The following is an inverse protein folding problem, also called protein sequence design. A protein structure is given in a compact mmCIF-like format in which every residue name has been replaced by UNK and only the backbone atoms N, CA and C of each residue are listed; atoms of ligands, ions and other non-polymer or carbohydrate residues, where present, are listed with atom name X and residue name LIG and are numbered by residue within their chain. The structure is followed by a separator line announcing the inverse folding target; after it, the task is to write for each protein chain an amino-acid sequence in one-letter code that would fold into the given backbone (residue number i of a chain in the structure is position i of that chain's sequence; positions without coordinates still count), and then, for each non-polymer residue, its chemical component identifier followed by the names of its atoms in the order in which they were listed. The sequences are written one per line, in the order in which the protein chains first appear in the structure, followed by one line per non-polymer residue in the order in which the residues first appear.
data_IF_931532057976
#
_entry.id   IF_931532057976
#
_cell.length_a   1.000
_cell.length_b   1.000
_cell.length_c   1.000
_cell.angle_alpha   90.00
_cell.angle_beta   90.00
_cell.angle_gamma   90.00
#
_symmetry.space_group_name_H-M   'P 1'
#
loop_
_entity.id
_entity.type
_entity.pdbx_description
1 polymer ?
#
# COMPACT_ATOMS: atom_id res chain seq x y z
N UNK A 1 -10.19 27.06 2.13
CA UNK A 1 -10.62 26.10 2.83
C UNK A 1 -11.38 25.45 1.82
N UNK A 2 -12.35 26.35 0.75
CA UNK A 2 -13.33 25.98 -0.08
C UNK A 2 -12.69 24.98 -1.00
N UNK A 3 -11.38 24.85 -1.61
CA UNK A 3 -10.90 23.83 -2.56
C UNK A 3 -11.08 22.39 -2.46
N UNK A 4 -10.75 21.82 -1.12
CA UNK A 4 -10.74 20.23 -0.67
C UNK A 4 -11.93 19.56 -0.84
N UNK A 5 -13.20 20.73 -0.79
CA UNK A 5 -14.42 19.87 -0.38
C UNK A 5 -14.89 19.66 -2.04
N UNK A 6 -14.77 20.68 -2.79
CA UNK A 6 -15.29 20.46 -4.55
C UNK A 6 -14.64 19.98 -4.72
N UNK A 7 -13.25 19.45 -4.71
CA UNK A 7 -12.60 18.24 -5.26
C UNK A 7 -13.17 17.00 -5.03
N UNK A 8 -13.14 16.77 -3.85
CA UNK A 8 -13.83 15.37 -3.17
C UNK A 8 -15.15 15.36 -3.51
N UNK A 9 -16.18 16.34 -4.28
CA UNK A 9 -17.05 16.12 -4.47
C UNK A 9 -17.32 15.45 -6.52
N UNK A 10 -15.85 16.64 -6.75
CA UNK A 10 -16.02 16.36 -7.94
C UNK A 10 -14.59 15.19 -8.52
N UNK A 11 -14.19 14.21 -7.88
CA UNK A 11 -13.49 13.25 -8.33
C UNK A 11 -13.95 12.17 -7.03
N UNK A 12 -15.05 11.43 -7.06
CA UNK A 12 -15.37 10.32 -5.83
C UNK A 12 -14.17 9.66 -6.02
N UNK A 13 -13.54 8.80 -4.50
CA UNK A 13 -12.92 8.09 -4.52
C UNK A 13 -11.23 8.39 -4.24
N UNK A 14 -10.76 9.51 -4.94
CA UNK A 14 -9.71 10.27 -4.50
C UNK A 14 -9.01 10.17 -3.20
N UNK A 15 -10.22 11.05 -2.49
CA UNK A 15 -9.53 11.24 -1.22
C UNK A 15 -9.67 9.97 -0.11
N UNK A 16 -10.41 9.16 -0.14
CA UNK A 16 -10.03 7.28 0.89
C UNK A 16 -8.71 6.73 0.45
N UNK A 17 -8.28 7.06 -0.91
CA UNK A 17 -7.46 5.78 -1.35
C UNK A 17 -6.23 6.55 -0.94
N UNK A 18 -5.98 7.33 -0.29
CA UNK A 18 -4.42 8.02 0.46
C UNK A 18 -4.79 6.72 1.82
N UNK A 19 -5.68 6.81 2.53
CA UNK A 19 -4.96 6.32 3.62
C UNK A 19 -5.60 4.55 3.55
N UNK A 20 -6.37 3.99 2.70
CA UNK A 20 -6.85 2.87 2.44
C UNK A 20 -6.01 2.31 2.17
N UNK A 21 -5.10 3.39 1.13
CA UNK A 21 -3.57 2.51 0.35
C UNK A 21 -2.62 2.37 1.36
N UNK A 22 -2.52 2.95 2.46
CA UNK A 22 -1.23 3.55 3.72
C UNK A 22 -1.40 1.87 4.56
N UNK A 23 -2.93 1.69 4.80
CA UNK A 23 -3.49 0.71 5.83
C UNK A 23 -2.83 -0.59 5.03
N UNK A 24 -3.79 -0.98 3.65
CA UNK A 24 -3.27 -1.98 3.04
C UNK A 24 -1.56 -2.23 2.72
N UNK A 25 -0.90 -1.16 2.69
CA UNK A 25 0.61 -1.65 2.57
C UNK A 25 1.09 -2.10 3.42
N UNK A 26 0.38 -1.69 4.81
CA UNK A 26 0.65 -1.67 6.00
C UNK A 26 0.55 -3.07 6.63
N UNK A 27 -0.84 -3.31 6.01
CA UNK A 27 -0.81 -5.08 6.23
C UNK A 27 -0.04 -6.34 5.50
N UNK A 28 -0.12 -5.56 4.31
CA UNK A 28 0.98 -6.50 3.59
C UNK A 28 2.50 -6.89 3.79
N UNK A 29 2.93 -5.60 4.57
CA UNK A 29 4.11 -5.74 5.28
C UNK A 29 4.35 -6.99 6.69
N UNK A 30 2.94 -6.58 7.12
CA UNK A 30 2.44 -7.51 8.51
C UNK A 30 2.39 -9.16 8.02
N UNK A 31 2.15 -9.23 7.24
CA UNK A 31 1.67 -10.64 6.55
C UNK A 31 2.92 -11.32 6.15
N UNK A 32 3.68 -10.60 5.41
CA UNK A 32 5.61 -10.66 5.07
C UNK A 32 6.36 -11.02 5.99
N UNK A 33 5.87 -10.09 7.08
CA UNK A 33 6.93 -10.40 8.65
C UNK A 33 6.59 -11.41 9.09
N UNK A 34 5.02 -11.65 8.91
CA UNK A 34 4.48 -13.25 9.85
C UNK A 34 4.87 -14.90 9.08
N UNK A 35 5.19 -14.06 7.92
CA UNK A 35 5.52 -15.45 6.75
C UNK A 35 6.97 -15.59 7.02
N UNK A 36 7.64 -14.58 6.83
CA UNK A 36 9.15 -14.60 6.87
C UNK A 36 9.96 -14.98 8.27
N UNK A 37 8.98 -14.82 9.02
CA UNK A 37 9.47 -14.58 11.00
C UNK A 37 11.20 -14.21 11.22
N UNK A 38 11.87 -14.90 11.82
CA UNK A 38 13.23 -14.20 12.13
C UNK A 38 13.61 -14.09 11.18
N UNK A 39 13.90 -14.53 9.45
CA UNK A 39 14.19 -14.03 8.38
C UNK A 39 13.78 -12.88 7.33
N UNK A 40 12.67 -12.46 8.32
CA UNK A 40 11.58 -11.10 8.08
C UNK A 40 13.44 -9.96 7.74
N UNK A 41 13.58 -9.36 6.57
CA UNK A 41 14.13 -8.03 6.16
C UNK A 41 13.22 -7.01 5.81
N UNK A 42 13.25 -5.52 6.81
CA UNK A 42 12.46 -4.68 6.58
C UNK A 42 13.16 -3.66 4.92
N UNK A 43 14.47 -3.67 4.56
CA UNK A 43 14.78 -3.14 3.53
C UNK A 43 14.54 -4.16 2.10
N UNK A 44 14.88 -5.71 2.46
CA UNK A 44 14.34 -6.52 1.66
C UNK A 44 13.27 -6.57 1.04
N UNK A 45 11.76 -6.28 1.97
CA UNK A 45 10.54 -5.99 1.82
C UNK A 45 9.78 -5.07 1.14
N UNK A 46 11.11 -3.89 1.69
CA UNK A 46 10.99 -2.76 0.84
C UNK A 46 11.39 -2.67 -0.42
N UNK A 47 12.20 -3.37 -1.18
CA UNK A 47 13.41 -3.48 -1.95
C UNK A 47 11.82 -4.35 -3.08
N UNK A 48 11.71 -5.21 -2.81
CA UNK A 48 11.05 -6.00 -3.44
C UNK A 48 9.70 -5.44 -3.58
N UNK A 49 9.14 -4.79 -3.18
CA UNK A 49 7.55 -4.01 -3.46
C UNK A 49 8.12 -2.56 -4.57
N UNK A 50 9.22 -2.18 -3.97
CA UNK A 50 9.37 -1.25 -5.20
C UNK A 50 9.95 -1.43 -6.46
N UNK A 51 10.28 -2.82 -6.61
CA UNK A 51 11.15 -3.35 -7.75
C UNK A 51 9.76 -3.23 -8.16
N UNK A 52 8.09 -4.09 -8.53
CA UNK A 52 6.82 -4.36 -9.10
C UNK A 52 6.72 -3.26 -9.34
N UNK A 53 7.04 -2.28 -9.13
CA UNK A 53 6.61 -0.78 -9.97
C UNK A 53 4.81 0.20 -9.04
N UNK A 54 4.53 0.57 -10.12
CA UNK A 54 2.79 0.98 -9.75
C UNK A 54 2.47 0.08 -9.95
N UNK A 55 1.86 -0.67 -9.21
CA UNK A 55 0.56 -1.67 -9.55
C UNK A 55 -0.76 -1.34 -8.58
N UNK A 56 -1.22 -1.56 -8.82
CA UNK A 56 -2.97 -2.13 -7.49
C UNK A 56 -2.72 -2.92 -6.46
N UNK A 57 -2.67 -3.07 -5.56
CA UNK A 57 -2.60 -2.73 -4.34
C UNK A 57 -3.08 -4.67 -4.05
N UNK A 58 -3.79 -5.41 -4.71
CA UNK A 58 -4.11 -6.80 -4.63
C UNK A 58 -2.78 -7.58 -5.81
N UNK A 59 -2.36 -6.53 -6.31
CA UNK A 59 -1.19 -7.10 -7.26
C UNK A 59 -0.02 -7.17 -6.34
N UNK A 60 0.31 -6.05 -5.60
CA UNK A 60 1.51 -6.10 -4.84
C UNK A 60 1.39 -7.12 -4.17
N UNK A 61 0.35 -7.27 -3.21
CA UNK A 61 -0.26 -8.51 -2.10
C UNK A 61 0.91 -9.82 -2.89
N UNK A 62 0.05 -10.30 -3.76
CA UNK A 62 0.45 -11.19 -4.52
C UNK A 62 1.98 -11.46 -4.91
N UNK A 63 2.43 -10.06 -4.88
CA UNK A 63 4.18 -10.44 -5.18
C UNK A 63 4.84 -10.52 -4.34
N UNK A 64 4.13 -10.43 -3.36
CA UNK A 64 5.26 -10.06 -1.39
C UNK A 64 4.91 -11.20 -0.65
N UNK A 65 3.84 -11.59 -0.84
CA UNK A 65 2.88 -12.81 0.09
C UNK A 65 2.66 -13.99 -0.73
#
# INVERSE_FOLDING_TARGET
MLSQLNRYLGWPGQAPSYKIGQRLWQGIRDEAKAEAGASFSLKGSHARALAVGSVGLETLRRALV
#
